data_IF_581354339237
#
_entry.id   IF_581354339237
#
_cell.length_a   1.000
_cell.length_b   1.000
_cell.length_c   1.000
_cell.angle_alpha   90.00
_cell.angle_beta   90.00
_cell.angle_gamma   90.00
#
_symmetry.space_group_name_H-M   'P 1'
#
loop_
_entity.id
_entity.type
_entity.pdbx_description
1 polymer ?
#
# COMPACT_ATOMS: atom_id res chain seq x y z
N UNK A 1 -20.48 9.00 39.72
CA UNK A 1 -21.84 7.71 39.63
C UNK A 1 -21.81 6.78 38.21
N UNK A 2 -21.07 6.55 37.96
CA UNK A 2 -20.99 5.60 36.78
C UNK A 2 -22.15 5.22 36.17
N UNK A 3 -22.60 5.24 35.24
CA UNK A 3 -23.92 4.97 34.70
C UNK A 3 -23.54 3.56 33.64
N UNK A 4 -24.24 2.48 34.32
CA UNK A 4 -23.41 1.28 33.48
C UNK A 4 -24.40 1.42 32.21
N UNK A 5 -23.61 1.31 31.11
CA UNK A 5 -24.15 1.01 29.80
C UNK A 5 -25.29 0.00 29.41
N UNK A 6 -26.66 0.66 29.06
CA UNK A 6 -27.85 0.01 28.94
C UNK A 6 -27.28 -1.27 28.36
N UNK A 7 -28.41 -2.22 29.11
CA UNK A 7 -28.31 -4.14 28.69
C UNK A 7 -28.41 -4.05 26.72
N UNK A 8 -29.17 -3.15 26.69
CA UNK A 8 -29.73 -3.18 25.12
C UNK A 8 -28.99 -2.73 24.56
N UNK A 9 -27.58 -1.96 24.48
CA UNK A 9 -26.57 -1.81 23.70
C UNK A 9 -25.62 -2.52 23.34
N UNK A 10 -25.52 -3.42 24.81
CA UNK A 10 -24.71 -4.55 24.80
C UNK A 10 -25.14 -5.62 23.89
N UNK A 11 -26.55 -5.67 23.56
CA UNK A 11 -27.28 -7.16 23.14
C UNK A 11 -27.09 -6.66 21.58
N UNK A 12 -27.43 -5.42 21.36
CA UNK A 12 -26.87 -5.01 19.93
C UNK A 12 -25.80 -5.13 19.29
N UNK A 13 -24.64 -4.66 20.11
CA UNK A 13 -23.50 -5.05 19.72
C UNK A 13 -22.79 -5.99 19.50
N UNK A 14 -23.71 -7.13 20.46
CA UNK A 14 -23.35 -8.62 20.44
C UNK A 14 -23.68 -9.33 18.88
N UNK A 15 -24.86 -8.97 18.83
CA UNK A 15 -25.63 -8.77 17.54
C UNK A 15 -24.98 -8.61 16.29
N UNK A 16 -24.60 -7.67 15.82
CA UNK A 16 -23.75 -7.19 15.02
C UNK A 16 -22.80 -8.06 15.02
N UNK A 17 -22.05 -8.42 15.92
CA UNK A 17 -20.45 -9.18 16.15
C UNK A 17 -20.98 -10.52 15.26
N UNK A 18 -22.16 -10.95 15.70
CA UNK A 18 -22.55 -12.28 15.48
C UNK A 18 -23.58 -12.70 14.45
N UNK A 19 -23.64 -11.68 13.33
CA UNK A 19 -24.89 -11.24 12.18
C UNK A 19 -26.11 -11.71 12.34
N UNK A 20 -26.15 -11.51 13.67
CA UNK A 20 -27.49 -11.91 14.05
C UNK A 20 -27.67 -13.32 13.80
N UNK A 21 -26.75 -14.32 14.25
CA UNK A 21 -27.25 -15.46 14.03
C UNK A 21 -27.19 -16.23 15.63
N UNK A 22 -28.20 -16.73 15.83
CA UNK A 22 -28.95 -17.45 16.78
C UNK A 22 -28.68 -18.36 17.31
N UNK A 23 -27.90 -18.54 18.42
CA UNK A 23 -26.95 -19.25 18.93
C UNK A 23 -27.81 -20.13 20.58
N UNK A 24 -28.46 -21.13 20.45
CA UNK A 24 -29.67 -21.38 21.68
C UNK A 24 -28.79 -21.55 23.62
N UNK A 25 -27.66 -21.86 23.26
CA UNK A 25 -26.90 -22.10 24.51
C UNK A 25 -25.51 -20.47 24.35
N UNK A 26 -25.66 -20.33 25.61
CA UNK A 26 -25.15 -19.25 25.85
C UNK A 26 -23.13 -19.73 26.15
N UNK A 27 -23.25 -21.04 25.85
CA UNK A 27 -21.25 -21.66 26.17
C UNK A 27 -21.07 -21.55 24.86
N UNK A 28 -22.32 -21.80 23.46
CA UNK A 28 -21.47 -21.72 22.38
C UNK A 28 -21.40 -20.44 21.53
N UNK A 29 -22.23 -19.40 22.18
CA UNK A 29 -22.25 -18.48 21.96
C UNK A 29 -20.62 -17.28 22.31
N UNK A 30 -19.87 -18.08 23.46
CA UNK A 30 -18.51 -17.78 24.05
C UNK A 30 -17.66 -18.21 23.19
N UNK A 31 -17.78 -19.45 23.19
CA UNK A 31 -17.09 -20.13 22.18
C UNK A 31 -16.67 -19.91 20.65
N UNK A 32 -17.51 -19.62 20.09
CA UNK A 32 -18.14 -18.69 18.67
C UNK A 32 -17.23 -17.45 19.16
N UNK A 33 -17.43 -16.59 19.73
CA UNK A 33 -16.59 -15.62 20.36
C UNK A 33 -15.18 -15.72 20.13
N UNK A 34 -14.90 -16.66 21.08
CA UNK A 34 -13.59 -16.66 21.34
C UNK A 34 -12.65 -17.26 20.27
N UNK A 35 -13.45 -18.67 18.96
CA UNK A 35 -12.52 -18.51 17.96
C UNK A 35 -12.70 -17.42 17.30
N UNK A 36 -13.67 -16.84 16.66
CA UNK A 36 -13.46 -15.53 16.12
C UNK A 36 -13.06 -14.65 16.38
N UNK A 37 -12.46 -14.00 17.47
CA UNK A 37 -11.27 -13.32 18.16
C UNK A 37 -10.00 -14.14 17.93
N UNK A 38 -9.89 -14.94 18.30
CA UNK A 38 -8.52 -15.56 17.80
C UNK A 38 -8.61 -15.64 16.44
N UNK A 39 -9.33 -16.35 15.39
CA UNK A 39 -9.02 -16.20 13.92
C UNK A 39 -8.74 -14.61 13.21
N UNK A 40 -9.24 -14.04 13.95
CA UNK A 40 -9.09 -12.44 13.72
C UNK A 40 -7.90 -12.10 14.43
N UNK A 41 -7.56 -12.06 14.71
CA UNK A 41 -6.15 -11.30 15.51
C UNK A 41 -5.09 -12.24 15.11
N UNK A 42 -5.13 -13.48 15.58
CA UNK A 42 -4.32 -14.50 15.09
C UNK A 42 -3.56 -14.73 14.11
N UNK A 43 -4.54 -15.17 13.15
CA UNK A 43 -4.43 -15.37 11.82
C UNK A 43 -4.82 -14.17 10.88
N UNK A 44 -5.83 -13.15 10.80
CA UNK A 44 -6.26 -12.25 9.87
C UNK A 44 -4.99 -11.31 9.76
N UNK A 45 -4.91 -10.51 11.03
CA UNK A 45 -3.84 -9.55 11.56
C UNK A 45 -2.38 -9.59 11.49
N UNK A 46 -2.22 -10.96 11.91
CA UNK A 46 -1.00 -11.36 11.96
C UNK A 46 -0.07 -11.59 10.17
N UNK A 47 -0.95 -12.77 9.66
CA UNK A 47 -0.55 -12.90 8.14
C UNK A 47 -0.81 -11.68 7.56
N UNK A 48 -1.29 -10.40 7.31
CA UNK A 48 -1.85 -9.65 6.70
C UNK A 48 -0.49 -8.11 6.95
N UNK A 49 0.00 -8.75 8.28
CA UNK A 49 0.64 -7.54 8.66
C UNK A 49 2.25 -7.98 7.97
N UNK A 50 2.69 -9.49 7.84
CA UNK A 50 4.28 -10.18 7.48
C UNK A 50 3.86 -10.24 6.01
N UNK A 51 2.80 -10.14 5.43
CA UNK A 51 2.69 -9.70 3.51
C UNK A 51 2.98 -8.75 3.64
N UNK A 52 2.42 -8.01 4.30
CA UNK A 52 2.55 -6.30 4.08
C UNK A 52 4.27 -6.11 4.06
N UNK A 53 4.80 -6.70 5.32
CA UNK A 53 6.23 -6.48 5.51
C UNK A 53 6.87 -6.77 4.40
N UNK A 54 6.87 -7.96 3.85
CA UNK A 54 7.38 -8.59 2.63
C UNK A 54 7.24 -7.68 1.16
N UNK A 55 6.25 -7.19 1.32
CA UNK A 55 5.92 -6.50 0.51
C UNK A 55 6.74 -5.55 0.36
N UNK A 56 6.76 -4.93 1.41
CA UNK A 56 7.33 -3.63 2.11
C UNK A 56 8.62 -3.64 1.57
N UNK A 57 9.26 -4.73 1.97
CA UNK A 57 10.84 -4.97 2.17
C UNK A 57 11.16 -5.10 0.61
N UNK A 58 10.36 -6.24 -0.12
CA UNK A 58 10.60 -6.18 -1.52
C UNK A 58 10.94 -5.45 -1.96
N UNK A 59 9.67 -4.06 -1.79
CA UNK A 59 9.65 -2.83 -2.94
C UNK A 59 10.94 -1.80 -2.33
N UNK A 60 11.21 -1.67 -1.25
CA UNK A 60 12.54 -1.06 -0.73
C UNK A 60 13.74 -1.66 -1.23
N UNK A 61 13.74 -2.88 -1.21
CA UNK A 61 15.04 -3.36 -1.81
C UNK A 61 15.04 -2.80 -3.79
N UNK A 62 13.96 -3.29 -4.29
CA UNK A 62 13.97 -2.55 -5.79
C UNK A 62 14.39 -1.29 -5.71
N UNK A 63 14.00 -0.48 -4.93
CA UNK A 63 13.97 0.89 -5.12
C UNK A 63 15.61 1.19 -4.54
N UNK A 64 15.77 0.74 -3.62
CA UNK A 64 17.53 1.04 -3.00
C UNK A 64 17.94 0.75 -4.23
N UNK A 65 18.01 -0.68 -5.05
CA UNK A 65 19.01 -1.05 -5.94
C UNK A 65 19.06 -0.14 -7.35
N UNK A 66 17.80 0.63 -7.98
CA UNK A 66 17.54 1.42 -8.47
C UNK A 66 18.19 2.71 -8.13
N UNK A 67 18.52 2.98 -7.21
CA UNK A 67 18.71 4.60 -6.58
C UNK A 67 20.63 4.30 -6.29
N UNK A 68 21.12 2.97 -6.08
CA UNK A 68 22.50 2.74 -6.22
C UNK A 68 23.12 2.79 -7.74
N UNK A 69 21.96 1.79 -8.58
CA UNK A 69 22.50 1.83 -10.43
C UNK A 69 22.45 3.10 -10.62
N UNK A 70 21.33 4.36 -10.31
CA UNK A 70 21.06 5.70 -10.71
C UNK A 70 22.81 6.11 -10.52
N UNK A 71 23.42 5.86 -8.96
CA UNK A 71 24.33 6.90 -8.76
C UNK A 71 25.61 6.45 -9.11
N UNK A 72 25.46 5.33 -9.67
CA UNK A 72 26.67 4.40 -10.37
C UNK A 72 26.65 4.88 -11.85
N UNK A 73 25.91 4.90 -12.41
CA UNK A 73 25.97 5.77 -14.02
C UNK A 73 26.21 6.93 -13.82
N UNK A 74 25.85 7.90 -12.74
CA UNK A 74 26.15 9.38 -12.45
C UNK A 74 27.50 9.35 -11.82
N UNK A 75 28.26 9.14 -11.28
CA UNK A 75 29.50 8.72 -10.72
C UNK A 75 30.41 8.40 -11.53
N UNK A 76 30.28 7.58 -12.59
CA UNK A 76 31.69 6.89 -13.63
C UNK A 76 31.59 7.92 -14.53
N UNK A 77 33.39 8.30 -14.57
CA UNK A 77 33.55 8.74 -15.41
C UNK A 77 33.42 8.30 -17.40
N UNK A 78 33.39 8.91 -18.09
CA UNK A 78 32.79 8.88 -19.64
C UNK A 78 33.58 7.03 -20.13
N UNK A 79 35.50 7.60 -19.89
CA UNK A 79 36.33 6.27 -20.82
C UNK A 79 36.14 4.91 -19.56
N UNK A 80 35.40 4.99 -18.54
CA UNK A 80 34.99 3.75 -17.48
C UNK A 80 33.63 3.41 -17.90
N UNK A 81 32.59 3.84 -18.03
CA UNK A 81 31.60 4.15 -18.40
C UNK A 81 31.42 3.08 -19.10
N UNK A 82 31.99 3.57 -20.76
CA UNK A 82 31.69 2.81 -21.75
C UNK A 82 32.93 1.21 -22.16
N UNK A 83 33.75 0.84 -20.76
CA UNK A 83 33.76 -0.49 -20.36
C UNK A 83 33.35 -1.00 -19.87
N UNK A 84 32.69 -0.65 -18.83
CA UNK A 84 31.32 -1.34 -18.05
C UNK A 84 30.23 -1.34 -18.63
N UNK A 85 29.81 -0.67 -19.66
CA UNK A 85 28.31 -0.60 -20.03
C UNK A 85 27.71 -2.10 -20.43
N UNK A 86 28.55 -3.17 -20.76
CA UNK A 86 27.60 -3.97 -21.30
C UNK A 86 27.32 -4.85 -19.27
N UNK A 87 28.31 -4.72 -18.48
CA UNK A 87 27.63 -5.34 -17.13
C UNK A 87 27.05 -4.38 -16.23
N UNK A 88 26.76 -2.89 -16.67
CA UNK A 88 25.78 -2.38 -16.44
C UNK A 88 24.19 -2.21 -16.78
N UNK A 89 24.41 -3.16 -18.10
CA UNK A 89 23.36 -3.53 -18.74
C UNK A 89 22.81 -4.62 -18.14
N UNK A 90 23.44 -5.66 -17.67
CA UNK A 90 23.12 -6.70 -17.10
C UNK A 90 22.43 -6.67 -15.74
N UNK A 91 23.10 -5.67 -14.94
CA UNK A 91 22.82 -5.21 -13.82
C UNK A 91 21.66 -4.64 -13.95
N UNK A 92 21.14 -3.45 -14.16
CA UNK A 92 19.90 -2.61 -14.71
C UNK A 92 18.83 -4.18 -15.20
N UNK A 93 18.75 -5.21 -16.25
CA UNK A 93 18.12 -6.18 -16.65
C UNK A 93 17.72 -7.01 -15.26
N UNK A 94 18.74 -7.47 -14.57
CA UNK A 94 18.44 -7.98 -13.16
C UNK A 94 17.61 -6.92 -12.48
N UNK A 95 17.25 -5.94 -12.19
CA UNK A 95 16.12 -5.04 -11.38
C UNK A 95 15.67 -5.11 -11.90
N UNK A 96 14.98 -4.87 -13.45
CA UNK A 96 13.97 -4.47 -14.04
C UNK A 96 13.22 -6.66 -13.71
N UNK A 97 14.23 -7.27 -13.64
CA UNK A 97 13.25 -8.71 -13.48
C UNK A 97 12.55 -8.70 -11.85
N UNK A 98 13.67 -8.30 -11.62
CA UNK A 98 13.14 -8.18 -9.52
C UNK A 98 11.74 -7.44 -9.66
N UNK A 99 11.53 -6.38 -10.05
CA UNK A 99 10.75 -5.46 -10.01
C UNK A 99 9.35 -6.10 -10.89
N UNK A 100 9.76 -7.05 -11.91
CA UNK A 100 8.44 -8.22 -12.42
C UNK A 100 7.73 -8.90 -11.87
N UNK A 101 8.91 -9.73 -10.89
CA UNK A 101 8.84 -10.49 -10.10
C UNK A 101 7.89 -10.21 -8.67
N UNK A 102 8.66 -8.85 -8.41
CA UNK A 102 7.73 -8.09 -7.28
C UNK A 102 6.18 -7.64 -7.86
N UNK A 103 6.04 -7.35 -8.68
CA UNK A 103 4.59 -7.24 -9.25
C UNK A 103 3.52 -8.23 -9.44
N UNK A 104 4.54 -9.39 -10.21
CA UNK A 104 3.74 -11.00 -10.55
C UNK A 104 3.41 -11.23 -9.11
N UNK A 105 4.01 -11.37 -8.12
CA UNK A 105 3.73 -12.31 -6.93
C UNK A 105 2.77 -11.08 -5.74
N UNK A 106 2.75 -9.81 -6.06
CA UNK A 106 2.10 -8.84 -4.81
C UNK A 106 1.26 -8.76 -5.76
N UNK A 107 0.61 -8.79 -6.92
CA UNK A 107 -0.37 -8.26 -7.26
C UNK A 107 -1.73 -7.76 -6.90
N UNK A 108 -1.97 -9.15 -6.74
CA UNK A 108 -3.49 -9.99 -6.45
C UNK A 108 -3.57 -9.72 -4.79
N UNK A 109 -2.11 -9.88 -4.28
CA UNK A 109 -2.20 -9.82 -2.46
C UNK A 109 -2.13 -8.32 -2.06
N UNK A 110 -1.34 -7.49 -2.93
CA UNK A 110 -1.72 -5.97 -2.30
C UNK A 110 -3.06 -5.25 -2.75
N UNK A 111 -3.80 -6.25 -3.71
CA UNK A 111 -4.75 -5.55 -4.03
C UNK A 111 -5.80 -6.27 -2.98
N UNK A 112 -5.88 -7.29 -2.74
CA UNK A 112 -6.82 -7.59 -1.57
C UNK A 112 -6.29 -6.76 -0.05
N UNK A 113 -5.05 -6.35 0.47
CA UNK A 113 -4.74 -5.86 1.32
C UNK A 113 -5.23 -4.84 1.46
N UNK A 114 -5.25 -3.80 -0.13
CA UNK A 114 -5.91 -2.22 0.32
C UNK A 114 -7.22 -2.33 0.23
N UNK A 115 -8.18 -3.40 -0.31
CA UNK A 115 -9.27 -3.40 -0.38
C UNK A 115 -9.85 -3.99 1.39
N UNK A 116 -8.99 -4.68 2.00
CA UNK A 116 -9.24 -4.85 3.23
C UNK A 116 -9.20 -3.93 4.01
N UNK A 117 -8.14 -3.04 3.84
CA UNK A 117 -7.72 -1.82 4.75
C UNK A 117 -8.93 -0.84 4.54
N UNK A 118 -9.29 -0.72 3.21
CA UNK A 118 -10.32 0.37 3.05
C UNK A 118 -11.60 -0.17 3.75
N UNK A 119 -11.79 -1.41 3.63
CA UNK A 119 -13.08 -1.94 4.40
C UNK A 119 -12.93 -1.80 6.24
N UNK A 120 -11.65 -2.60 6.39
CA UNK A 120 -11.51 -1.76 8.03
C UNK A 120 -11.58 -0.73 8.13
N UNK A 121 -11.10 0.38 7.49
CA UNK A 121 -11.44 1.52 7.87
C UNK A 121 -12.67 2.30 8.15
N UNK A 122 -13.58 1.91 7.04
CA UNK A 122 -15.02 2.38 6.60
C UNK A 122 -15.75 1.83 7.73
N UNK A 123 -15.66 0.36 7.68
CA UNK A 123 -16.49 -0.34 9.33
C UNK A 123 -15.85 0.47 10.89
N UNK A 124 -14.88 0.62 10.68
CA UNK A 124 -14.21 1.18 12.27
C UNK A 124 -14.99 2.86 12.25
N UNK A 125 -14.83 3.70 10.95
CA UNK A 125 -15.29 5.05 11.34
C UNK A 125 -17.08 4.83 11.15
N UNK A 126 -17.12 3.71 10.65
CA UNK A 126 -18.91 4.05 10.52
C UNK A 126 -19.60 3.40 11.97
N UNK A 127 -18.46 2.45 12.53
CA UNK A 127 -18.77 2.21 14.08
C UNK A 127 -18.66 3.49 15.36
N UNK A 128 -17.77 4.33 15.04
CA UNK A 128 -17.09 5.49 15.84
C UNK A 128 -18.72 6.94 15.54
N UNK A 129 -19.46 6.79 14.48
CA UNK A 129 -20.29 7.30 14.16
C UNK A 129 -22.05 6.97 14.66
N UNK A 130 -21.93 5.77 14.49
CA UNK A 130 -23.12 5.36 14.86
C UNK A 130 -23.51 5.10 16.60
N UNK A 131 -22.59 5.28 17.26
CA UNK A 131 -22.14 5.08 19.00
C UNK A 131 -21.61 5.67 19.34
N UNK A 132 -21.42 7.34 19.52
CA UNK A 132 -20.94 8.23 19.93
C UNK A 132 -21.05 8.66 21.17
N UNK A 133 -21.85 7.63 21.95
CA UNK A 133 -21.83 7.92 23.65
C UNK A 133 -20.71 8.13 24.47
N UNK A 134 -21.30 8.69 25.62
CA UNK A 134 -19.87 8.65 26.81
C UNK A 134 -20.35 8.20 27.85
N UNK A 135 -18.90 7.13 27.79
CA UNK A 135 -18.74 5.76 28.64
C UNK A 135 -17.65 5.14 28.10
N UNK A 136 -17.88 4.69 27.17
CA UNK A 136 -16.91 3.70 26.57
C UNK A 136 -15.37 4.85 25.70
N UNK A 137 -14.98 5.18 26.33
CA UNK A 137 -13.20 6.05 26.21
C UNK A 137 -12.55 5.18 26.23
N UNK A 138 -12.27 3.91 26.26
CA UNK A 138 -11.05 2.74 26.07
C UNK A 138 -11.97 2.33 25.00
N UNK A 139 -12.97 2.35 24.06
CA UNK A 139 -13.45 1.66 23.09
C UNK A 139 -13.18 2.62 21.56
N UNK A 140 -13.23 4.26 22.41
CA UNK A 140 -13.17 4.96 21.51
C UNK A 140 -11.23 5.05 20.76
N UNK A 141 -11.12 5.17 21.83
CA UNK A 141 -9.40 5.06 21.84
C UNK A 141 -8.69 3.54 21.10
N UNK A 142 -9.54 2.47 21.44
CA UNK A 142 -9.02 1.66 20.69
C UNK A 142 -9.49 1.63 19.06
N UNK A 143 -10.74 2.12 18.95
CA UNK A 143 -10.90 2.18 17.14
C UNK A 143 -9.89 3.71 16.47
N UNK A 144 -9.69 4.37 17.27
CA UNK A 144 -8.83 5.45 16.40
C UNK A 144 -7.77 5.15 16.38
N UNK A 145 -7.30 3.80 17.63
CA UNK A 145 -5.77 3.34 17.36
C UNK A 145 -5.54 2.67 15.66
N UNK A 146 -6.74 1.80 15.58
CA UNK A 146 -7.27 0.71 14.60
C UNK A 146 -7.26 1.56 13.25
N UNK A 147 -8.08 2.89 13.58
CA UNK A 147 -8.15 3.77 12.00
C UNK A 147 -6.80 4.24 11.64
N UNK A 148 -6.53 4.63 12.45
CA UNK A 148 -4.44 5.28 12.84
C UNK A 148 -3.75 4.23 11.78
N UNK A 149 -4.11 2.99 12.69
CA UNK A 149 -2.99 1.65 12.19
C UNK A 149 -3.34 1.47 10.59
N UNK A 150 -4.39 1.62 10.07
CA UNK A 150 -4.95 0.99 8.88
C UNK A 150 -4.75 2.15 8.11
N UNK A 151 -4.56 3.00 8.45
CA UNK A 151 -4.30 4.38 7.06
C UNK A 151 -3.05 4.42 6.95
N UNK A 152 -2.17 4.05 8.39
CA UNK A 152 -0.80 4.30 8.12
C UNK A 152 0.26 3.06 7.34
N UNK A 153 -0.81 1.41 7.66
CA UNK A 153 -0.44 0.25 6.51
C UNK A 153 -0.59 0.69 4.60
N UNK A 154 -1.81 1.37 4.71
CA UNK A 154 -2.34 1.84 3.13
C UNK A 154 -1.40 2.89 3.00
N UNK A 155 -0.63 3.55 3.40
CA UNK A 155 0.30 4.98 3.15
C UNK A 155 1.51 4.19 2.94
N UNK A 156 1.74 3.56 3.54
CA UNK A 156 3.34 2.56 3.37
C UNK A 156 3.14 1.70 2.31
N UNK A 157 2.11 1.28 2.04
CA UNK A 157 1.81 0.22 0.64
C UNK A 157 1.43 0.86 -0.73
N UNK A 158 1.10 2.10 -0.41
CA UNK A 158 0.97 3.06 -1.92
C UNK A 158 2.72 3.82 -1.74
N UNK A 159 3.43 4.61 -0.85
CA UNK A 159 4.40 4.93 -0.59
C UNK A 159 5.32 4.46 -1.29
N UNK A 160 5.69 3.05 -0.66
CA UNK A 160 6.87 2.08 -1.60
C UNK A 160 6.43 1.60 -2.82
N UNK A 161 5.61 0.82 -3.10
CA UNK A 161 4.97 0.80 -4.82
C UNK A 161 5.19 1.77 -5.38
N UNK A 162 4.27 2.69 -5.14
CA UNK A 162 4.93 4.42 -5.53
C UNK A 162 6.28 5.08 -5.98
N UNK A 163 7.16 4.29 -5.43
CA UNK A 163 8.77 4.85 -4.99
C UNK A 163 9.24 4.22 -6.56
N UNK A 164 8.92 2.94 -6.81
CA UNK A 164 9.64 2.40 -7.96
C UNK A 164 9.78 2.99 -8.80
N UNK A 165 8.49 3.31 -9.51
CA UNK A 165 8.17 4.07 -11.04
C UNK A 165 8.95 5.22 -11.13
N UNK A 166 8.72 6.42 -9.69
CA UNK A 166 9.47 7.58 -9.82
C UNK A 166 10.88 6.50 -10.09
N UNK A 167 11.78 6.28 -8.86
CA UNK A 167 13.17 5.87 -8.98
C UNK A 167 13.26 5.21 -10.75
N UNK A 168 12.63 4.43 -10.80
CA UNK A 168 13.01 3.55 -12.73
C UNK A 168 13.17 5.28 -13.19
N UNK A 169 12.12 6.15 -13.54
CA UNK A 169 12.05 7.40 -14.47
C UNK A 169 13.38 8.47 -13.83
N UNK A 170 13.88 8.42 -12.88
CA UNK A 170 14.98 9.23 -12.30
C UNK A 170 16.76 8.43 -12.48
N UNK A 171 16.54 7.15 -13.05
CA UNK A 171 17.50 6.61 -13.71
C UNK A 171 17.29 6.73 -15.55
N UNK A 172 16.00 6.72 -15.69
CA UNK A 172 15.92 6.84 -17.27
C UNK A 172 16.95 8.54 -17.26
N UNK A 173 16.63 9.15 -16.91
CA UNK A 173 16.81 10.51 -17.34
C UNK A 173 18.05 10.95 -16.65
N UNK A 174 19.04 10.03 -15.84
CA UNK A 174 20.02 10.20 -15.47
C UNK A 174 20.69 9.45 -16.45
N UNK A 175 20.58 8.22 -16.99
CA UNK A 175 21.17 7.55 -18.32
C UNK A 175 21.03 8.48 -19.56
N UNK A 176 19.20 9.44 -20.05
CA UNK A 176 19.79 9.87 -21.10
C UNK A 176 20.77 11.48 -20.92
N UNK A 177 21.11 12.08 -19.74
CA UNK A 177 21.59 13.33 -19.71
C UNK A 177 23.01 12.88 -19.78
N UNK A 178 23.45 11.50 -19.57
CA UNK A 178 24.85 10.82 -19.43
C UNK A 178 24.87 10.73 -20.92
N UNK A 179 24.10 10.23 -21.77
CA UNK A 179 24.21 9.63 -23.35
C UNK A 179 24.07 10.72 -24.22
N UNK A 180 23.46 11.84 -23.96
CA UNK A 180 23.66 13.05 -24.63
C UNK A 180 24.70 13.79 -24.93
N UNK A 181 25.30 14.08 -23.47
CA UNK A 181 27.09 14.43 -23.01
C UNK A 181 27.72 13.68 -23.71
N UNK A 182 27.57 12.07 -24.16
CA UNK A 182 28.46 11.30 -24.91
C UNK A 182 28.45 11.79 -26.30
N UNK A 183 27.19 11.67 -26.87
CA UNK A 183 26.47 11.61 -28.17
C UNK A 183 27.55 13.40 -28.81
N UNK A 184 27.41 14.02 -28.46
CA UNK A 184 28.18 15.45 -28.98
C UNK A 184 29.69 15.14 -29.18
N UNK A 185 30.22 14.04 -28.71
CA UNK A 185 31.48 13.39 -29.37
C UNK A 185 32.07 13.01 -30.59
N UNK A 186 32.82 12.56 -31.00
CA UNK A 186 33.54 11.64 -31.69
C UNK A 186 33.09 10.27 -31.42
N UNK A 187 32.43 9.03 -31.37
CA UNK A 187 32.56 8.19 -31.01
C UNK A 187 32.46 7.14 -32.13
N UNK A 188 33.19 6.29 -31.81
CA UNK A 188 33.57 5.07 -32.63
C UNK A 188 32.03 4.13 -33.36
N UNK A 189 31.77 3.73 -34.21
CA UNK A 189 30.47 3.25 -34.68
C UNK A 189 29.75 2.09 -33.75
N UNK A 190 30.35 1.29 -33.54
CA UNK A 190 30.85 0.30 -32.17
C UNK A 190 30.17 0.07 -30.88
N UNK A 191 30.74 1.58 -30.32
CA UNK A 191 30.34 2.26 -29.31
C UNK A 191 28.87 2.59 -29.13
N UNK A 192 28.55 3.66 -30.07
CA UNK A 192 27.75 3.91 -30.69
C UNK A 192 25.83 2.91 -30.67
N UNK A 193 26.34 1.89 -31.38
CA UNK A 193 25.51 0.44 -30.84
C UNK A 193 25.21 0.04 -30.00
N UNK A 194 26.45 -0.29 -29.36
CA UNK A 194 25.73 -1.06 -27.50
C UNK A 194 25.30 0.24 -26.85
N UNK A 195 25.87 1.44 -26.97
CA UNK A 195 24.89 2.95 -26.38
C UNK A 195 23.41 3.07 -26.75
N UNK A 196 23.36 2.74 -27.87
CA UNK A 196 21.81 2.67 -28.53
C UNK A 196 21.62 1.44 -27.59
N UNK A 197 21.88 0.30 -27.48
CA UNK A 197 21.04 -0.95 -26.95
C UNK A 197 20.74 -0.54 -25.47
N UNK A 198 21.69 0.18 -24.45
CA UNK A 198 21.29 -0.10 -23.32
C UNK A 198 20.21 1.50 -23.39
N UNK A 199 20.18 2.70 -24.23
CA UNK A 199 19.08 3.55 -23.92
C UNK A 199 17.87 2.84 -24.21
N UNK A 200 18.18 1.50 -25.31
CA UNK A 200 16.37 1.24 -25.78
C UNK A 200 16.34 0.22 -24.16
N UNK A 201 16.91 -0.56 -23.78
CA UNK A 201 16.72 -1.04 -22.30
C UNK A 201 16.10 -0.56 -21.38
N UNK A 202 16.33 1.39 -21.10
CA UNK A 202 16.32 2.43 -20.14
C UNK A 202 14.80 2.95 -20.63
N UNK A 203 14.93 3.17 -21.89
CA UNK A 203 13.78 3.63 -22.27
C UNK A 203 12.55 2.15 -22.71
N UNK A 204 12.40 1.00 -21.99
CA UNK A 204 11.68 0.10 -21.63
C UNK A 204 10.21 0.79 -21.15
N UNK A 205 8.53 0.34 -21.07
CA UNK A 205 8.00 0.99 -20.67
C UNK A 205 8.14 0.83 -18.85
N UNK A 206 7.90 1.96 -18.48
CA UNK A 206 7.63 2.03 -17.08
C UNK A 206 7.04 1.13 -16.46
N UNK A 207 7.28 0.03 -15.72
CA UNK A 207 7.04 -0.94 -14.78
C UNK A 207 6.30 -0.11 -13.79
N UNK A 208 4.19 0.03 -13.75
CA UNK A 208 3.84 0.86 -12.52
C UNK A 208 3.17 0.24 -12.02
N UNK A 209 3.64 -0.39 -10.87
CA UNK A 209 3.34 -1.54 -10.17
C UNK A 209 1.35 -0.86 -9.37
N UNK A 210 0.69 -2.47 -9.88
CA UNK A 210 -0.30 -2.33 -9.63
C UNK A 210 -1.03 -3.20 -8.39
N UNK A 211 -2.54 -3.12 -8.44
CA UNK A 211 -2.60 -4.32 -8.17
C UNK A 211 -4.27 -5.01 -9.43
N UNK A 212 -3.94 -6.08 -9.25
CA UNK A 212 -4.51 -6.16 -10.64
C UNK A 212 -4.65 -5.32 -11.58
N UNK A 213 -3.91 -5.12 -12.14
CA UNK A 213 -4.09 -3.41 -13.20
C UNK A 213 -5.72 -2.76 -12.99
N UNK A 214 -5.77 -2.59 -11.76
CA UNK A 214 -7.29 -2.25 -11.52
C UNK A 214 -6.81 -0.58 -10.41
N UNK A 215 -5.57 -1.13 -10.05
CA UNK A 215 -5.40 -0.35 -8.78
C UNK A 215 -4.37 0.19 -8.42
N UNK A 216 -3.39 1.26 -9.22
CA UNK A 216 -1.88 1.73 -9.42
C UNK A 216 -1.34 1.97 -8.14
N UNK A 217 -0.42 1.49 -7.41
CA UNK A 217 0.12 2.20 -6.36
C UNK A 217 0.92 3.96 -7.16
N UNK A 218 -0.14 4.64 -7.11
CA UNK A 218 0.99 6.04 -6.95
C UNK A 218 0.33 7.09 -5.70
N UNK A 219 1.31 7.81 -5.52
CA UNK A 219 1.23 9.05 -4.72
C UNK A 219 -0.23 9.56 -4.38
N UNK A 220 -0.71 10.12 -6.24
CA UNK A 220 -2.14 10.14 -6.02
C UNK A 220 -3.15 9.51 -5.73
N UNK A 221 -3.03 8.34 -5.54
CA UNK A 221 -4.23 7.18 -5.06
C UNK A 221 -4.04 7.24 -3.48
N UNK A 222 -3.15 7.84 -3.06
CA UNK A 222 -3.22 8.39 -1.33
C UNK A 222 -4.24 9.28 -1.19
N UNK A 223 -3.89 10.62 -1.89
CA UNK A 223 -4.83 12.11 -1.94
C UNK A 223 -6.75 10.97 -1.88
N UNK A 224 -6.19 10.04 -3.47
CA UNK A 224 -8.05 10.14 -3.62
C UNK A 224 -8.70 9.04 -2.69
N UNK A 225 -7.96 8.22 -1.73
CA UNK A 225 -8.30 6.94 -0.97
C UNK A 225 -8.64 7.97 0.60
N UNK A 226 -7.89 9.30 0.53
CA UNK A 226 -8.07 9.89 1.74
C UNK A 226 -9.60 11.04 1.57
N UNK A 227 -9.23 11.66 -0.36
CA UNK A 227 -10.71 12.16 -0.24
C UNK A 227 -11.94 11.30 0.00
N UNK A 228 -11.87 10.23 -0.12
CA UNK A 228 -12.54 9.53 -0.52
C UNK A 228 -13.22 9.08 1.15
N UNK A 229 -12.23 9.11 2.30
CA UNK A 229 -12.90 9.14 3.76
C UNK A 229 -13.49 10.04 3.89
N UNK A 230 -12.86 11.34 3.64
CA UNK A 230 -13.29 12.53 3.94
C UNK A 230 -15.11 12.88 3.46
N UNK A 231 -15.06 12.40 2.10
CA UNK A 231 -16.52 11.97 1.81
C UNK A 231 -17.33 11.43 2.09
N UNK A 232 -17.58 10.11 2.88
CA UNK A 232 -17.93 9.43 3.12
C UNK A 232 -18.28 9.77 4.88
N UNK A 233 -17.25 10.15 5.40
CA UNK A 233 -17.42 10.69 6.77
C UNK A 233 -18.75 11.93 6.80
N UNK A 234 -18.62 12.43 5.58
CA UNK A 234 -19.22 13.98 5.60
C UNK A 234 -20.70 13.44 5.18
N UNK A 235 -20.95 12.46 4.62
CA UNK A 235 -21.93 11.78 4.08
C UNK A 235 -22.88 11.35 5.43
N UNK A 236 -21.72 10.08 5.51
CA UNK A 236 -22.38 9.77 7.47
C UNK A 236 -23.20 10.69 8.34
N UNK A 237 -22.27 11.89 8.22
CA UNK A 237 -22.46 12.57 9.27
C UNK A 237 -23.76 13.80 8.50
N UNK A 238 -24.21 13.75 7.64
CA UNK A 238 -25.34 14.34 7.05
C UNK A 238 -27.00 12.91 7.06
N UNK A 239 -26.78 11.99 7.19
CA UNK A 239 -27.59 11.19 7.26
C UNK A 239 -27.92 10.90 8.75
N UNK A 240 -27.04 10.41 9.64
CA UNK A 240 -27.16 10.66 11.16
C UNK A 240 -27.64 12.32 11.80
N UNK A 241 -27.61 13.78 11.32
CA UNK A 241 -27.69 15.18 11.69
C UNK A 241 -29.60 14.70 11.02
N UNK A 242 -29.78 13.81 10.06
CA UNK A 242 -30.96 14.05 8.79
C UNK A 242 -32.21 13.09 9.73
N UNK A 243 -31.48 11.70 10.58
CA UNK A 243 -32.08 11.24 11.38
C UNK A 243 -32.74 12.05 12.90
N UNK A 244 -31.82 12.56 13.05
CA UNK A 244 -32.39 13.30 14.43
C UNK A 244 -33.15 14.30 14.08
N UNK A 245 -33.48 15.10 13.22
CA UNK A 245 -34.58 15.97 12.79
C UNK A 245 -35.92 15.55 12.38
N UNK A 246 -35.96 14.17 12.60
CA UNK A 246 -37.63 13.48 11.91
C UNK A 246 -38.03 12.85 13.06
N UNK A 247 -37.54 12.90 14.91
CA UNK A 247 -38.40 12.88 15.63
C UNK A 247 -39.14 14.28 16.19
#
# INVERSE_FOLDING_TARGET
MMTIPDQSYRDEYVQFLMYRLDFGSAVFKHVYYLMKMMFHVCFNHFCTSVILLLYLTACYYASSSLEKFKNDVVSTPFEEFMKIQPALSERYCKIIVVVQDIQQTFSLTSFFLCLGYIAASFTTLSFMLLFPERGIESLLFENVFALVTTAFHMIMLFYFGGRIPVKMVEVRNAFHVKCSTISSGKLHPDVRMELTALSKLVDLPEIVLSGCDILYYTKKNIFSALGSFITYTLLLLQFNNKGLSRE
#
